data_IF_247544084807
#
_entry.id   IF_247544084807
#
_cell.length_a   1.000
_cell.length_b   1.000
_cell.length_c   1.000
_cell.angle_alpha   90.00
_cell.angle_beta   90.00
_cell.angle_gamma   90.00
#
_symmetry.space_group_name_H-M   'P 1'
#
loop_
_entity.id
_entity.type
_entity.pdbx_description
1 polymer ?
#
# COMPACT_ATOMS: atom_id res chain seq x y z
N UNK A 1 -71.16 -10.38 17.84
CA UNK A 1 -70.33 -10.53 16.23
C UNK A 1 -68.80 -11.34 16.44
N UNK A 2 -68.87 -12.82 17.01
CA UNK A 2 -68.89 -13.84 16.04
C UNK A 2 -67.63 -14.06 15.76
N UNK A 3 -66.05 -14.61 16.24
CA UNK A 3 -66.07 -16.25 16.56
C UNK A 3 -65.78 -16.95 14.88
N UNK A 4 -64.78 -17.13 14.79
CA UNK A 4 -64.19 -18.95 14.10
C UNK A 4 -64.78 -19.48 13.09
N UNK A 5 -64.56 -19.80 11.99
CA UNK A 5 -64.25 -20.79 11.59
C UNK A 5 -63.15 -20.55 9.93
N UNK A 6 -62.05 -21.15 9.67
CA UNK A 6 -61.40 -22.77 9.99
C UNK A 6 -62.26 -23.04 8.43
N UNK A 7 -61.27 -23.23 7.50
CA UNK A 7 -60.86 -24.53 6.43
C UNK A 7 -60.23 -23.81 5.26
N UNK A 8 -58.68 -24.49 5.04
CA UNK A 8 -58.41 -25.85 4.73
C UNK A 8 -58.85 -25.61 2.94
N UNK A 9 -57.54 -25.89 2.12
CA UNK A 9 -57.48 -25.96 0.72
C UNK A 9 -56.23 -25.80 0.26
N UNK A 10 -55.17 -26.58 0.53
CA UNK A 10 -55.13 -27.47 0.10
C UNK A 10 -54.64 -27.47 -1.84
N UNK A 11 -53.20 -27.19 -1.73
CA UNK A 11 -52.82 -28.08 -3.16
C UNK A 11 -53.87 -29.08 -4.20
N UNK A 12 -53.45 -28.23 -5.43
CA UNK A 12 -54.37 -28.89 -6.29
C UNK A 12 -53.03 -28.58 -7.71
N UNK A 13 -52.29 -29.51 -8.05
CA UNK A 13 -51.63 -29.25 -9.27
C UNK A 13 -52.23 -29.81 -10.43
N UNK A 14 -52.55 -28.75 -11.50
CA UNK A 14 -53.11 -29.08 -13.04
C UNK A 14 -51.92 -29.75 -13.97
N UNK A 15 -51.23 -31.05 -13.64
CA UNK A 15 -50.82 -31.47 -14.67
C UNK A 15 -51.42 -31.18 -15.97
N UNK A 16 -50.75 -31.56 -17.24
CA UNK A 16 -51.45 -31.55 -18.42
C UNK A 16 -49.57 -32.37 -19.22
N UNK A 17 -49.55 -33.82 -19.45
CA UNK A 17 -48.87 -34.82 -20.46
C UNK A 17 -47.43 -34.73 -19.63
N UNK A 18 -47.67 -35.55 -18.60
CA UNK A 18 -46.76 -36.57 -18.15
C UNK A 18 -45.24 -37.17 -18.63
N UNK A 19 -44.12 -36.26 -17.85
CA UNK A 19 -43.05 -36.87 -17.63
C UNK A 19 -42.23 -35.91 -16.87
N UNK A 20 -42.09 -36.59 -15.83
CA UNK A 20 -41.25 -35.98 -14.33
C UNK A 20 -39.95 -36.21 -14.45
N UNK A 21 -39.67 -34.67 -14.79
CA UNK A 21 -37.99 -34.99 -14.64
C UNK A 21 -37.37 -34.13 -13.75
N UNK A 22 -36.91 -34.18 -12.44
CA UNK A 22 -36.13 -33.97 -11.53
C UNK A 22 -35.57 -32.86 -12.16
N UNK A 23 -35.83 -31.46 -11.71
CA UNK A 23 -34.32 -30.29 -12.13
C UNK A 23 -33.35 -30.40 -11.70
N UNK A 24 -32.64 -31.28 -12.08
CA UNK A 24 -30.89 -31.08 -11.65
C UNK A 24 -30.29 -30.19 -12.07
N UNK A 25 -29.92 -29.51 -10.44
CA UNK A 25 -28.36 -28.59 -10.37
C UNK A 25 -27.51 -29.25 -11.36
N UNK A 26 -27.03 -28.50 -12.51
CA UNK A 26 -26.22 -28.49 -13.88
C UNK A 26 -26.83 -28.10 -15.13
N UNK A 27 -25.68 -27.00 -15.63
CA UNK A 27 -25.70 -26.25 -16.48
C UNK A 27 -26.85 -25.28 -17.32
N UNK A 28 -26.12 -24.38 -16.78
CA UNK A 28 -26.15 -22.83 -18.08
C UNK A 28 -25.20 -22.20 -17.51
N UNK A 29 -23.87 -22.53 -18.08
CA UNK A 29 -22.54 -22.21 -18.24
C UNK A 29 -22.65 -21.31 -19.62
N UNK A 30 -22.89 -19.55 -19.47
CA UNK A 30 -22.92 -18.78 -20.51
C UNK A 30 -21.68 -17.99 -20.60
N UNK A 31 -20.54 -18.48 -21.92
CA UNK A 31 -19.55 -17.59 -22.16
C UNK A 31 -19.39 -16.11 -22.05
N UNK A 32 -18.78 -15.31 -21.10
CA UNK A 32 -18.64 -13.69 -20.89
C UNK A 32 -17.42 -13.56 -20.21
N UNK A 33 -16.70 -13.40 -21.10
CA UNK A 33 -14.89 -12.87 -21.60
C UNK A 33 -15.12 -11.32 -20.95
N UNK A 34 -14.47 -11.18 -19.55
CA UNK A 34 -15.02 -10.51 -19.28
C UNK A 34 -13.55 -9.80 -18.79
N UNK A 35 -12.67 -8.59 -19.67
CA UNK A 35 -11.57 -8.31 -19.25
C UNK A 35 -11.43 -7.38 -17.99
N UNK A 36 -10.48 -7.66 -16.88
CA UNK A 36 -10.08 -7.23 -15.34
C UNK A 36 -9.62 -5.99 -15.52
N UNK A 37 -9.45 -4.90 -14.78
CA UNK A 37 -8.98 -3.77 -14.47
C UNK A 37 -8.96 -3.74 -13.24
N UNK A 38 -7.71 -3.56 -12.33
CA UNK A 38 -7.37 -3.93 -11.19
C UNK A 38 -7.63 -2.39 -10.59
N UNK A 39 -7.99 -2.21 -9.52
CA UNK A 39 -7.86 -1.08 -8.68
C UNK A 39 -6.08 -0.57 -7.62
N UNK A 40 -6.06 0.45 -7.71
CA UNK A 40 -4.27 0.85 -7.62
C UNK A 40 -4.29 0.77 -5.64
N UNK A 41 -5.01 0.94 -4.55
CA UNK A 41 -4.46 1.11 -3.21
C UNK A 41 -4.28 -0.65 -2.81
N UNK A 42 -4.58 -2.05 -3.48
CA UNK A 42 -4.06 -2.94 -3.10
C UNK A 42 -3.48 -3.67 -4.58
N UNK A 43 -2.69 -2.88 -5.03
CA UNK A 43 -1.28 -3.54 -6.39
C UNK A 43 -0.59 -4.56 -6.04
N UNK A 44 -1.72 -5.50 -5.74
CA UNK A 44 -0.67 -7.05 -4.84
C UNK A 44 0.35 -7.29 -5.85
N UNK A 45 1.59 -7.13 -5.13
CA UNK A 45 2.96 -7.55 -5.63
C UNK A 45 2.89 -8.78 -6.35
N UNK A 46 1.57 -9.83 -6.15
CA UNK A 46 1.24 -10.68 -7.85
C UNK A 46 1.67 -10.17 -9.09
N UNK A 47 1.37 -8.57 -9.60
CA UNK A 47 1.36 -8.21 -10.97
C UNK A 47 2.81 -7.50 -11.20
N UNK A 48 3.51 -7.37 -10.79
CA UNK A 48 5.07 -7.46 -10.78
C UNK A 48 5.91 -8.79 -11.14
N UNK A 49 5.50 -9.90 -10.67
CA UNK A 49 5.50 -11.40 -10.24
C UNK A 49 5.99 -12.08 -11.23
N UNK A 50 7.28 -12.23 -11.51
CA UNK A 50 7.21 -13.21 -12.21
C UNK A 50 7.50 -14.62 -11.54
N UNK A 51 6.92 -15.75 -12.02
CA UNK A 51 6.94 -17.28 -11.66
C UNK A 51 8.47 -17.68 -11.72
N UNK A 52 9.05 -17.28 -10.54
CA UNK A 52 10.85 -17.71 -10.29
C UNK A 52 11.17 -19.33 -10.68
N UNK A 53 11.31 -19.91 -11.53
CA UNK A 53 11.94 -20.95 -12.10
C UNK A 53 12.47 -21.80 -11.46
N UNK A 54 12.05 -22.61 -10.27
CA UNK A 54 12.14 -23.42 -9.51
C UNK A 54 13.57 -24.73 -9.29
N UNK A 55 14.48 -24.37 -10.55
CA UNK A 55 15.58 -25.50 -11.31
C UNK A 55 16.94 -25.19 -10.11
N UNK A 56 17.33 -23.75 -9.94
CA UNK A 56 18.79 -23.76 -9.54
C UNK A 56 18.72 -24.18 -7.91
N UNK A 57 18.08 -24.21 -7.35
CA UNK A 57 17.97 -24.90 -5.76
C UNK A 57 17.58 -25.98 -5.63
N UNK A 58 17.88 -27.19 -6.72
CA UNK A 58 17.73 -28.28 -6.53
C UNK A 58 19.06 -29.14 -5.59
N UNK A 59 20.04 -28.69 -5.86
CA UNK A 59 21.38 -29.01 -5.11
C UNK A 59 21.79 -28.62 -3.86
N UNK A 60 21.16 -27.88 -2.85
CA UNK A 60 21.31 -27.70 -1.45
C UNK A 60 20.81 -28.75 -0.56
N UNK A 61 21.62 -29.30 -0.29
CA UNK A 61 21.26 -30.91 0.69
C UNK A 61 20.94 -30.17 2.20
N UNK A 62 20.60 -29.46 2.66
CA UNK A 62 20.04 -29.08 3.99
C UNK A 62 18.85 -28.29 3.97
N UNK A 63 17.43 -28.94 4.69
CA UNK A 63 16.34 -28.48 3.95
C UNK A 63 15.92 -26.97 4.29
N UNK A 64 16.66 -26.12 5.75
CA UNK A 64 16.30 -24.94 6.55
C UNK A 64 17.15 -24.14 5.42
N UNK A 65 18.21 -24.02 4.82
CA UNK A 65 19.27 -23.57 3.95
C UNK A 65 18.43 -23.42 2.36
N UNK A 66 17.87 -24.40 1.87
CA UNK A 66 17.22 -24.51 0.77
C UNK A 66 16.01 -23.67 0.84
N UNK A 67 15.39 -23.97 1.92
CA UNK A 67 14.13 -23.30 2.00
C UNK A 67 14.23 -21.58 2.33
N UNK A 68 15.29 -21.14 3.03
CA UNK A 68 15.71 -19.75 3.18
C UNK A 68 16.39 -19.53 1.87
N UNK A 69 17.30 -20.12 0.84
CA UNK A 69 17.68 -19.74 -0.28
C UNK A 69 15.87 -19.98 -1.53
N UNK A 70 15.46 -20.71 -1.41
CA UNK A 70 14.35 -20.13 -2.23
C UNK A 70 13.25 -19.15 -1.45
N UNK A 71 13.18 -18.67 -0.39
CA UNK A 71 12.48 -17.58 0.23
C UNK A 71 13.68 -16.15 -0.37
N UNK A 72 14.87 -16.49 0.06
CA UNK A 72 15.46 -15.35 -0.85
C UNK A 72 15.65 -15.60 -2.45
N UNK A 73 15.64 -16.41 -3.00
CA UNK A 73 15.36 -16.24 -4.50
C UNK A 73 14.22 -15.64 -5.03
N UNK A 74 12.85 -16.02 -4.03
CA UNK A 74 12.06 -15.64 -4.66
C UNK A 74 11.65 -13.67 -3.78
N UNK A 75 12.14 -13.59 -2.88
CA UNK A 75 12.42 -12.17 -2.59
C UNK A 75 13.17 -11.00 -3.46
N UNK A 76 13.89 -11.82 -4.07
CA UNK A 76 15.38 -10.57 -4.71
C UNK A 76 14.85 -10.70 -6.24
N UNK A 77 14.37 -12.01 -6.50
CA UNK A 77 13.75 -12.32 -8.40
C UNK A 77 12.35 -12.32 -8.65
N UNK A 78 12.03 -12.00 -7.51
CA UNK A 78 10.12 -12.74 -7.33
C UNK A 78 9.60 -11.32 -8.72
N UNK A 79 9.99 -10.11 -8.79
CA UNK A 79 9.68 -8.80 -9.36
C UNK A 79 10.35 -8.39 -10.60
N UNK A 80 9.88 -7.91 -11.42
CA UNK A 80 10.57 -7.10 -13.05
C UNK A 80 11.24 -5.76 -12.58
N UNK A 81 11.29 -5.70 -10.85
CA UNK A 81 11.82 -4.70 -10.22
C UNK A 81 13.43 -4.78 -9.87
N UNK A 82 13.67 -6.69 -10.20
CA UNK A 82 14.78 -6.75 -9.34
C UNK A 82 16.05 -6.77 -10.44
N UNK A 83 16.07 -6.08 -11.28
CA UNK A 83 17.05 -5.61 -12.31
C UNK A 83 18.01 -4.55 -11.64
N UNK A 84 16.91 -4.10 -10.32
CA UNK A 84 16.92 -2.21 -9.80
C UNK A 84 18.41 -2.83 -8.34
N UNK A 85 17.80 -4.26 -7.91
CA UNK A 85 19.26 -4.35 -6.56
C UNK A 85 20.33 -4.41 -7.23
N UNK A 86 21.08 -4.57 -8.49
CA UNK A 86 22.40 -4.35 -8.64
C UNK A 86 22.30 -2.62 -7.89
N UNK A 87 21.48 -1.76 -8.07
CA UNK A 87 22.08 -0.56 -8.02
C UNK A 87 22.20 -0.31 -6.32
N UNK A 88 22.08 -1.30 -5.37
CA UNK A 88 22.57 -1.60 -4.18
C UNK A 88 23.61 -1.83 -3.81
N UNK A 89 24.39 -2.52 -4.36
CA UNK A 89 26.14 -2.85 -4.29
C UNK A 89 26.80 -1.82 -5.01
N UNK A 90 26.23 -1.24 -5.61
CA UNK A 90 26.69 0.16 -6.50
C UNK A 90 26.74 1.22 -5.64
N UNK A 91 25.71 1.92 -5.18
CA UNK A 91 25.87 2.75 -3.84
C UNK A 91 26.31 2.59 -2.95
N UNK A 92 26.92 1.63 -2.42
CA UNK A 92 27.94 1.19 -1.23
C UNK A 92 28.90 1.38 -1.98
N UNK A 93 29.33 0.42 -2.93
CA UNK A 93 30.90 0.90 -3.37
C UNK A 93 31.22 2.37 -4.07
N UNK A 94 30.33 3.22 -4.12
CA UNK A 94 30.06 4.28 -4.82
C UNK A 94 30.30 5.62 -3.82
N UNK A 95 29.54 5.01 -2.35
CA UNK A 95 30.02 5.55 -0.98
C UNK A 95 31.60 5.57 -0.49
N UNK A 96 31.73 4.11 -0.50
CA UNK A 96 33.05 3.74 0.11
C UNK A 96 34.06 4.24 -0.59
N UNK A 97 33.92 4.68 -2.12
CA UNK A 97 35.20 4.78 -2.76
C UNK A 97 35.19 6.70 -2.74
N UNK A 98 34.01 6.97 -1.86
CA UNK A 98 33.80 8.59 -2.06
C UNK A 98 33.98 9.62 -3.73
N UNK A 99 32.68 8.13 -4.40
CA UNK A 99 32.60 8.98 -5.44
C UNK A 99 31.38 10.12 -5.96
N UNK A 100 31.99 10.65 -6.64
CA UNK A 100 30.41 12.17 -7.01
C UNK A 100 28.97 12.13 -6.28
N UNK A 101 29.15 12.80 -5.32
CA UNK A 101 27.55 13.09 -4.66
C UNK A 101 26.04 13.12 -5.36
N UNK A 102 26.49 12.69 -6.84
CA UNK A 102 25.08 13.22 -7.30
C UNK A 102 25.03 11.45 -8.01
N UNK A 103 25.51 10.67 -7.73
CA UNK A 103 25.68 9.43 -8.70
C UNK A 103 25.51 8.40 -7.03
N UNK A 104 25.84 8.46 -5.76
CA UNK A 104 25.37 7.84 -4.84
C UNK A 104 24.29 8.21 -4.30
N UNK A 105 23.89 9.43 -5.02
CA UNK A 105 22.43 10.03 -4.40
C UNK A 105 21.51 8.98 -5.25
N UNK A 106 21.65 9.20 -6.82
CA UNK A 106 20.56 8.04 -7.53
C UNK A 106 21.02 6.77 -7.81
N UNK A 107 22.08 6.09 -7.21
CA UNK A 107 22.09 4.78 -6.87
C UNK A 107 21.61 4.30 -5.71
N UNK A 108 21.21 5.33 -4.71
CA UNK A 108 20.62 4.65 -3.29
C UNK A 108 19.41 4.89 -3.47
N UNK A 109 18.69 6.07 -4.27
CA UNK A 109 17.29 6.70 -4.15
C UNK A 109 17.15 4.73 -5.37
N UNK A 110 17.73 4.45 -6.33
CA UNK A 110 17.11 3.57 -7.30
C UNK A 110 17.58 1.85 -7.17
N UNK A 111 18.09 2.04 -5.55
CA UNK A 111 17.82 0.88 -4.43
C UNK A 111 16.95 0.61 -3.78
N UNK A 112 16.26 2.12 -3.32
CA UNK A 112 15.68 1.89 -2.47
C UNK A 112 13.84 1.40 -3.27
N UNK A 113 13.75 1.96 -4.37
CA UNK A 113 12.89 1.28 -5.14
C UNK A 113 12.17 0.09 -4.91
N UNK A 114 13.18 -1.16 -5.19
CA UNK A 114 12.59 -2.76 -5.32
C UNK A 114 12.86 -2.74 -3.90
N UNK A 115 13.63 -2.22 -2.88
CA UNK A 115 13.47 -2.37 -1.31
C UNK A 115 12.16 -2.20 -0.34
N UNK A 116 11.15 -0.61 -1.18
CA UNK A 116 10.32 -0.59 -1.01
C UNK A 116 8.97 -1.34 -0.99
N UNK A 117 8.78 -1.95 -2.51
CA UNK A 117 8.47 -3.10 -2.87
C UNK A 117 8.42 -4.05 -1.98
N UNK A 118 9.36 -4.36 -1.54
CA UNK A 118 9.57 -6.22 -1.04
C UNK A 118 9.28 -6.02 0.81
N UNK A 119 9.73 -4.94 0.80
CA UNK A 119 9.09 -4.77 2.41
C UNK A 119 7.52 -5.04 2.57
N UNK A 120 6.86 -4.17 1.36
CA UNK A 120 5.46 -4.25 1.31
C UNK A 120 5.09 -5.55 1.29
N UNK A 121 5.52 -6.30 0.12
CA UNK A 121 5.60 -7.86 0.03
C UNK A 121 5.35 -8.48 1.45
N UNK A 122 6.77 -8.65 2.27
CA UNK A 122 7.14 -9.10 3.00
C UNK A 122 6.18 -9.15 4.26
N UNK A 123 5.17 -7.94 4.21
CA UNK A 123 4.33 -7.23 5.20
C UNK A 123 3.42 -7.94 4.82
N UNK A 124 2.76 -8.12 3.76
CA UNK A 124 1.57 -9.05 2.86
C UNK A 124 2.04 -10.47 3.71
N UNK A 125 2.83 -10.79 3.08
CA UNK A 125 2.91 -12.38 3.67
C UNK A 125 3.42 -12.15 5.17
N UNK A 126 3.57 -11.79 6.44
CA UNK A 126 3.57 -11.92 7.16
C UNK A 126 2.10 -11.69 8.22
N UNK A 127 1.34 -10.40 7.15
CA UNK A 127 -0.15 -10.09 7.30
C UNK A 127 -0.99 -11.79 7.87
N UNK A 128 -1.07 -12.73 6.44
CA UNK A 128 -1.82 -13.86 6.83
C UNK A 128 -1.52 -14.66 8.07
N UNK A 129 -0.44 -14.77 8.96
CA UNK A 129 -0.29 -15.61 9.93
C UNK A 129 -0.49 -14.86 11.49
N UNK A 130 -0.63 -13.14 11.00
CA UNK A 130 -1.01 -12.44 12.35
C UNK A 130 -2.65 -11.59 12.27
N UNK A 131 -3.41 -12.56 11.02
CA UNK A 131 -4.86 -12.43 11.64
C UNK A 131 -5.39 -11.05 10.88
N UNK A 132 -6.38 -10.30 10.50
CA UNK A 132 -6.81 -9.16 9.54
C UNK A 132 -6.33 -8.01 10.84
N UNK A 133 -6.60 -7.63 12.45
CA UNK A 133 -6.30 -6.59 13.00
C UNK A 133 -4.74 -6.13 13.28
N UNK A 134 -3.95 -7.16 12.81
CA UNK A 134 -2.91 -7.02 13.43
C UNK A 134 -2.07 -7.02 11.87
N UNK A 135 -2.11 -7.72 11.03
CA UNK A 135 -2.16 -7.54 9.72
C UNK A 135 -2.46 -6.37 9.36
N UNK A 136 -3.69 -5.64 9.13
CA UNK A 136 -3.72 -4.31 8.66
C UNK A 136 -3.15 -3.07 9.82
N UNK A 137 -2.53 -3.32 10.71
CA UNK A 137 -1.81 -2.29 11.40
C UNK A 137 -0.35 -2.63 11.25
N UNK A 138 0.17 -3.66 10.32
CA UNK A 138 1.60 -4.47 10.39
C UNK A 138 1.47 -3.80 9.04
N UNK A 139 0.48 -3.98 7.85
CA UNK A 139 0.78 -3.19 6.56
C UNK A 139 0.44 -1.46 6.21
N UNK A 140 0.21 -0.87 7.87
CA UNK A 140 -0.44 0.54 7.45
C UNK A 140 1.18 1.06 8.44
N UNK A 141 2.18 0.38 8.63
CA UNK A 141 3.19 0.75 9.23
C UNK A 141 4.40 0.80 8.71
N UNK A 142 4.32 -0.92 8.19
CA UNK A 142 5.78 -1.57 7.36
C UNK A 142 5.62 -1.12 5.95
N UNK A 143 4.12 -0.69 5.68
CA UNK A 143 4.03 -1.06 4.39
C UNK A 143 4.26 0.92 3.94
N UNK A 144 4.94 1.48 4.62
CA UNK A 144 5.10 2.72 4.80
C UNK A 144 6.46 2.91 5.33
N UNK A 145 7.37 2.00 6.02
CA UNK A 145 8.09 1.94 6.52
C UNK A 145 9.80 2.72 6.00
N UNK A 146 9.80 2.66 4.32
CA UNK A 146 10.55 3.37 3.49
C UNK A 146 10.92 4.30 3.41
N UNK A 147 9.33 5.38 3.70
CA UNK A 147 9.14 6.63 3.72
C UNK A 147 9.32 7.68 5.13
N UNK A 148 8.93 6.80 5.76
CA UNK A 148 9.03 7.40 7.45
C UNK A 148 10.98 6.98 7.76
N UNK A 149 11.50 5.95 7.64
CA UNK A 149 13.14 5.83 7.48
C UNK A 149 13.77 7.25 7.05
N UNK A 150 13.17 7.51 5.38
CA UNK A 150 13.88 8.31 4.80
C UNK A 150 13.52 9.78 5.38
N UNK A 151 12.12 9.80 5.68
CA UNK A 151 12.04 11.00 6.89
C UNK A 151 13.02 11.15 8.06
N UNK A 152 12.78 10.35 8.89
CA UNK A 152 13.86 10.53 10.04
C UNK A 152 15.18 10.58 9.80
N UNK A 153 16.13 10.24 8.55
CA UNK A 153 17.43 10.63 8.47
C UNK A 153 17.72 12.05 8.33
N UNK A 154 16.24 12.23 7.11
CA UNK A 154 16.53 13.74 6.99
C UNK A 154 16.68 14.92 8.13
N UNK A 155 15.93 14.50 8.95
CA UNK A 155 15.09 15.31 9.95
C UNK A 155 16.17 14.80 11.09
N UNK A 156 16.86 13.86 11.65
CA UNK A 156 18.15 14.02 12.06
C UNK A 156 19.78 14.66 11.98
N UNK A 157 19.40 15.05 10.03
CA UNK A 157 20.49 15.89 9.87
C UNK A 157 19.69 17.35 9.58
N UNK A 158 18.69 17.51 10.47
CA UNK A 158 17.94 19.05 10.01
C UNK A 158 17.72 19.72 8.86
N UNK A 159 17.56 18.52 7.88
CA UNK A 159 16.72 18.72 6.54
C UNK A 159 15.47 18.71 5.89
N UNK A 160 15.12 19.49 7.49
CA UNK A 160 13.12 19.49 7.36
C UNK A 160 12.57 20.13 6.27
N UNK A 161 13.36 20.87 5.33
CA UNK A 161 12.66 21.08 4.40
C UNK A 161 12.74 20.07 2.99
N UNK A 162 13.82 19.12 3.28
CA UNK A 162 13.63 17.80 2.54
C UNK A 162 12.22 16.97 2.94
N UNK A 163 11.89 16.55 4.36
CA UNK A 163 10.74 16.61 4.68
C UNK A 163 9.63 16.57 4.53
N UNK A 164 9.65 17.82 4.40
CA UNK A 164 8.32 18.70 4.24
C UNK A 164 7.86 18.84 2.41
N UNK A 165 8.62 18.88 1.29
CA UNK A 165 8.36 18.48 -0.03
C UNK A 165 8.69 16.95 -0.25
N UNK A 166 9.09 15.58 0.51
CA UNK A 166 8.93 14.64 0.37
C UNK A 166 7.54 14.40 0.92
N UNK A 167 7.31 14.63 1.58
CA UNK A 167 5.63 14.44 2.30
C UNK A 167 4.45 14.71 1.31
N UNK A 168 5.15 16.53 0.83
CA UNK A 168 3.75 16.67 -0.18
C UNK A 168 3.79 15.92 -1.20
N UNK A 169 5.11 15.91 -1.61
CA UNK A 169 5.09 14.70 -3.38
C UNK A 169 4.63 13.51 -3.16
N UNK A 170 4.76 12.86 -1.76
CA UNK A 170 4.14 11.35 -1.36
C UNK A 170 3.06 11.29 -1.62
N UNK A 171 1.96 12.71 -1.45
CA UNK A 171 0.88 12.93 -1.56
C UNK A 171 0.26 13.03 -2.79
N UNK A 172 1.33 14.18 -3.80
CA UNK A 172 0.58 14.73 -5.02
C UNK A 172 0.70 13.42 -5.83
N UNK A 173 2.11 12.68 -5.48
CA UNK A 173 2.07 10.91 -6.31
C UNK A 173 0.77 10.22 -6.36
N UNK A 174 0.24 10.17 -4.74
CA UNK A 174 -0.91 9.30 -4.54
C UNK A 174 -1.94 9.78 -5.35
N UNK A 175 -2.41 10.65 -5.34
CA UNK A 175 -3.47 11.90 -5.53
C UNK A 175 -3.81 11.60 -6.90
N UNK A 176 -2.63 12.37 -7.83
CA UNK A 176 -2.45 12.75 -9.35
C UNK A 176 -1.59 11.40 -10.17
N UNK A 177 -0.63 10.83 -9.58
CA UNK A 177 -0.27 10.16 -10.38
C UNK A 177 -0.43 8.55 -10.37
N UNK A 178 -0.29 8.17 -9.08
CA UNK A 178 -0.90 6.85 -9.26
C UNK A 178 -2.16 6.54 -9.52
N UNK A 179 -3.19 7.61 -8.71
CA UNK A 179 -4.92 7.32 -9.05
C UNK A 179 -4.89 7.65 -10.44
N UNK A 180 -4.55 8.82 -10.82
CA UNK A 180 -4.90 9.60 -12.61
C UNK A 180 -4.44 8.50 -13.05
N UNK A 181 -3.42 7.61 -13.25
CA UNK A 181 -2.82 6.65 -14.22
C UNK A 181 -3.91 5.78 -14.01
N UNK A 182 -4.10 5.07 -12.80
CA UNK A 182 -4.83 3.98 -12.51
C UNK A 182 -6.49 4.32 -13.15
N UNK A 183 -6.76 5.79 -12.99
CA UNK A 183 -8.22 5.40 -13.67
C UNK A 183 -8.17 5.62 -15.47
N UNK A 184 -6.69 5.93 -15.98
CA UNK A 184 -6.90 6.66 -17.40
C UNK A 184 -6.30 4.65 -17.73
N UNK A 185 -5.47 4.32 -17.46
CA UNK A 185 -5.43 2.43 -17.68
C UNK A 185 -6.84 1.74 -17.52
N UNK A 186 -7.01 1.80 -16.48
CA UNK A 186 -8.16 1.37 -16.16
C UNK A 186 -9.40 1.52 -17.01
N UNK A 187 -9.63 2.69 -16.89
CA UNK A 187 -10.76 3.07 -18.40
C UNK A 187 -10.36 2.56 -19.52
N UNK A 188 -8.89 2.63 -19.97
CA UNK A 188 -8.68 2.65 -21.39
C UNK A 188 -8.56 0.69 -21.54
N UNK A 189 -8.91 0.10 -20.52
CA UNK A 189 -8.77 -1.87 -20.38
C UNK A 189 -10.09 -1.82 -20.18
N UNK A 190 -11.18 -1.25 -19.81
CA UNK A 190 -12.28 -1.13 -19.45
C UNK A 190 -13.19 -0.10 -20.57
N UNK A 191 -12.74 -0.39 -21.09
CA UNK A 191 -13.82 0.87 -22.11
C UNK A 191 -15.39 0.81 -22.68
N UNK A 192 -15.44 -0.58 -22.18
CA UNK A 192 -17.03 -1.28 -22.32
C UNK A 192 -17.72 -1.77 -21.08
N UNK A 193 -16.94 -1.20 -20.33
CA UNK A 193 -18.01 -1.56 -18.81
C UNK A 193 -17.25 -0.15 -18.11
N UNK A 194 -18.54 0.11 -17.11
CA UNK A 194 -18.20 1.26 -15.86
C UNK A 194 -17.38 0.91 -14.93
N UNK A 195 -16.41 1.30 -14.68
CA UNK A 195 -15.85 1.37 -12.90
C UNK A 195 -16.63 1.63 -12.25
N UNK A 196 -17.10 0.61 -11.02
CA UNK A 196 -18.07 1.06 -9.81
C UNK A 196 -17.06 1.14 -9.03
N UNK A 197 -17.22 2.12 -8.21
CA UNK A 197 -16.02 2.15 -6.59
C UNK A 197 -17.27 1.98 -5.80
N UNK A 198 -17.15 1.52 -4.41
CA UNK A 198 -17.89 1.83 -3.02
C UNK A 198 -17.55 3.25 -3.19
N UNK A 199 -19.01 3.77 -3.25
CA UNK A 199 -19.22 5.26 -2.67
C UNK A 199 -18.79 6.12 -1.38
N UNK A 200 -19.30 4.54 -0.12
CA UNK A 200 -18.99 4.91 1.27
C UNK A 200 -17.78 4.93 2.05
N UNK A 201 -16.93 4.32 1.07
CA UNK A 201 -15.63 3.96 1.38
C UNK A 201 -14.65 5.16 0.71
N UNK A 202 -15.04 5.41 -0.56
CA UNK A 202 -14.66 6.29 -1.07
C UNK A 202 -14.39 8.01 -0.29
N UNK A 203 -16.04 8.09 -0.13
CA UNK A 203 -16.36 9.11 0.69
C UNK A 203 -15.64 9.44 1.99
N UNK A 204 -15.47 8.28 3.05
CA UNK A 204 -15.06 8.05 4.02
C UNK A 204 -13.19 8.91 4.14
N UNK A 205 -12.60 8.21 2.61
CA UNK A 205 -11.34 8.24 2.08
C UNK A 205 -11.25 9.57 2.03
N UNK A 206 -12.09 10.30 0.92
CA UNK A 206 -11.83 11.76 0.81
C UNK A 206 -12.17 12.53 1.91
N UNK A 207 -13.00 12.35 3.19
CA UNK A 207 -12.94 13.45 3.84
C UNK A 207 -11.81 13.39 4.47
N UNK A 208 -11.46 12.34 4.92
CA UNK A 208 -10.05 11.99 5.76
C UNK A 208 -8.77 13.07 4.87
N UNK A 209 -8.85 12.77 3.40
CA UNK A 209 -7.81 13.18 2.95
C UNK A 209 -7.92 14.74 2.92
N UNK A 210 -9.17 15.06 2.85
CA UNK A 210 -9.79 16.65 3.05
C UNK A 210 -9.28 16.99 4.18
N UNK A 211 -9.65 16.56 5.73
CA UNK A 211 -9.11 17.09 6.63
C UNK A 211 -7.57 17.42 6.76
N UNK A 212 -6.75 16.36 5.94
CA UNK A 212 -5.09 16.14 6.08
C UNK A 212 -5.10 17.58 5.30
N UNK A 213 -5.35 17.50 4.05
CA UNK A 213 -5.25 18.81 3.48
C UNK A 213 -5.49 20.04 3.92
N UNK A 214 -6.58 20.34 4.89
CA UNK A 214 -6.75 21.36 5.45
C UNK A 214 -5.50 21.88 6.59
N UNK A 215 -5.28 20.41 7.25
CA UNK A 215 -4.57 20.44 8.07
C UNK A 215 -2.78 20.79 7.98
N UNK A 216 -2.83 20.55 6.99
CA UNK A 216 -1.37 21.12 5.84
C UNK A 216 -1.55 22.61 5.59
N UNK A 217 -2.80 23.53 4.96
CA UNK A 217 -3.02 24.11 4.53
C UNK A 217 -2.61 25.52 4.96
N UNK A 218 -3.63 24.98 6.70
CA UNK A 218 -3.89 26.11 7.79
C UNK A 218 -2.71 27.01 8.05
N UNK A 219 -1.29 26.25 8.67
CA UNK A 219 -0.41 26.91 8.81
C UNK A 219 0.64 27.05 8.00
N UNK A 220 0.60 26.81 6.46
CA UNK A 220 1.27 27.65 5.14
C UNK A 220 0.52 28.81 5.52
N UNK A 221 -0.97 28.91 4.95
CA UNK A 221 -1.66 29.99 4.99
C UNK A 221 -0.95 30.92 5.84
N UNK A 222 -1.92 30.47 6.74
CA UNK A 222 -1.55 31.61 7.96
C UNK A 222 0.12 31.93 8.87
N UNK A 223 1.51 31.53 7.59
CA UNK A 223 2.82 32.07 7.89
C UNK A 223 2.54 32.93 6.31
N UNK A 224 2.30 32.45 5.18
CA UNK A 224 2.18 33.59 4.21
C UNK A 224 0.93 35.25 4.49
N UNK A 225 -0.18 34.58 5.49
CA UNK A 225 -0.78 36.27 5.39
C UNK A 225 -0.59 36.77 6.37
N UNK A 226 0.68 36.45 7.67
CA UNK A 226 1.02 36.67 8.82
C UNK A 226 2.38 37.20 8.55
N UNK A 227 3.01 36.87 8.00
CA UNK A 227 4.17 37.46 7.14
C UNK A 227 5.00 38.62 7.26
N UNK A 228 4.26 39.67 7.71
CA UNK A 228 4.23 41.20 7.03
C UNK A 228 4.70 41.90 9.24
N UNK A 229 3.69 41.11 10.12
CA UNK A 229 3.44 41.39 11.14
C UNK A 229 4.91 40.60 12.21
N UNK A 230 5.30 40.78 12.99
CA UNK A 230 6.72 40.33 14.06
C UNK A 230 7.07 38.88 13.36
N UNK A 231 8.15 38.80 12.99
CA UNK A 231 8.25 37.62 12.11
C UNK A 231 8.68 36.15 13.29
N UNK A 232 9.07 36.71 14.07
CA UNK A 232 9.35 35.76 15.39
C UNK A 232 7.91 35.35 15.91
N UNK A 233 7.28 36.09 16.06
CA UNK A 233 5.55 35.99 16.90
C UNK A 233 4.99 34.66 15.96
N UNK A 234 5.20 35.13 14.36
CA UNK A 234 4.47 34.04 13.25
C UNK A 234 5.27 33.22 13.06
N UNK A 235 6.52 32.84 13.22
CA UNK A 235 6.82 31.91 13.29
C UNK A 235 6.18 30.87 14.67
N UNK A 236 6.35 31.46 15.82
CA UNK A 236 5.86 30.31 16.90
C UNK A 236 4.40 30.26 16.41
N UNK A 237 3.86 31.16 16.29
CA UNK A 237 2.17 30.66 16.30
C UNK A 237 1.97 29.88 15.18
N UNK A 238 2.64 29.69 13.83
CA UNK A 238 2.69 28.98 12.61
C UNK A 238 3.23 26.92 13.30
N UNK A 239 4.14 27.41 13.81
CA UNK A 239 4.81 25.97 15.11
C UNK A 239 3.84 25.44 15.69
N UNK A 240 3.08 26.49 16.83
CA UNK A 240 1.90 25.77 17.52
C UNK A 240 0.44 25.20 16.62
N UNK A 241 0.45 25.31 15.60
CA UNK A 241 -1.09 25.38 14.85
C UNK A 241 0.13 24.00 14.05
N UNK A 242 1.16 24.17 13.66
CA UNK A 242 1.26 22.01 12.86
C UNK A 242 1.31 21.71 13.79
N UNK A 243 2.18 22.06 15.08
CA UNK A 243 1.62 20.99 16.36
C UNK A 243 0.53 20.25 16.67
N UNK A 244 -0.51 21.20 16.57
CA UNK A 244 -2.15 21.03 17.16
C UNK A 244 -2.58 20.31 15.36
N UNK A 245 -2.46 20.85 14.27
CA UNK A 245 -2.80 19.79 13.42
C UNK A 245 -2.27 18.51 13.07
N UNK A 246 -1.15 18.43 14.06
CA UNK A 246 -0.16 17.00 13.72
C UNK A 246 -0.89 15.84 14.94
N UNK A 247 -1.83 16.90 15.77
CA UNK A 247 -2.16 16.32 17.25
C UNK A 247 -3.99 15.68 16.62
N UNK A 248 -4.69 16.26 15.88
CA UNK A 248 -5.60 16.50 15.39
C UNK A 248 -5.74 15.34 13.85
N UNK A 249 -4.28 15.04 12.77
CA UNK A 249 -4.93 14.44 12.10
C UNK A 249 -4.40 12.76 12.80
N UNK A 250 -3.47 13.14 14.00
CA UNK A 250 -2.77 11.15 14.59
C UNK A 250 -4.31 11.16 15.63
N UNK A 251 -5.20 11.91 16.08
CA UNK A 251 -6.62 11.28 16.22
C UNK A 251 -7.23 11.34 15.53
N UNK A 252 -7.65 11.48 14.21
CA UNK A 252 -8.47 11.17 13.33
C UNK A 252 -7.38 10.23 12.45
N UNK A 253 -6.56 9.49 12.33
CA UNK A 253 -5.83 8.46 11.90
C UNK A 253 -6.08 7.19 12.70
N UNK A 254 -5.87 7.51 14.09
CA UNK A 254 -6.72 6.47 15.48
C UNK A 254 -7.98 6.29 15.14
N UNK A 255 -8.84 6.73 14.77
CA UNK A 255 -10.11 7.07 15.09
C UNK A 255 -10.01 5.90 13.54
N UNK A 256 -9.86 6.12 12.40
CA UNK A 256 -9.62 5.81 11.30
C UNK A 256 -9.20 4.40 11.25
N UNK A 257 -7.97 4.27 12.20
CA UNK A 257 -7.71 2.44 11.72
C UNK A 257 -8.88 1.52 12.74
N UNK A 258 -9.37 2.26 13.97
CA UNK A 258 -10.56 1.43 14.84
C UNK A 258 -11.38 1.09 13.62
N UNK A 259 -11.91 2.55 12.69
CA UNK A 259 -13.21 2.09 12.21
C UNK A 259 -12.93 0.96 10.99
N UNK A 260 -11.89 1.24 10.56
CA UNK A 260 -11.27 -0.11 9.09
C UNK A 260 -10.99 -1.33 9.85
N UNK A 261 -10.15 -1.54 11.19
CA UNK A 261 -9.89 -2.69 11.68
C UNK A 261 -10.67 -3.46 12.40
N UNK A 262 -11.72 -2.45 13.08
CA UNK A 262 -12.83 -3.19 14.01
C UNK A 262 -14.01 -2.77 13.86
N UNK A 263 -14.72 -1.62 13.39
CA UNK A 263 -15.88 -1.48 13.41
C UNK A 263 -16.64 -1.88 12.20
N UNK A 264 -16.19 -1.37 11.15
CA UNK A 264 -16.51 -1.68 9.73
C UNK A 264 -15.34 -2.34 9.21
N UNK A 265 -15.12 -3.47 9.40
CA UNK A 265 -14.39 -4.43 8.50
C UNK A 265 -14.56 -5.12 7.35
N UNK A 266 -16.31 -5.43 7.58
CA UNK A 266 -16.76 -6.25 6.23
C UNK A 266 -16.65 -5.17 4.78
N UNK A 267 -17.00 -3.87 5.26
CA UNK A 267 -17.12 -2.78 4.14
C UNK A 267 -15.76 -3.06 3.38
N UNK A 268 -14.69 -3.49 3.93
CA UNK A 268 -12.94 -3.48 3.73
C UNK A 268 -12.88 -5.04 3.48
N UNK A 269 -12.91 -5.94 4.20
CA UNK A 269 -12.73 -7.00 3.56
C UNK A 269 -13.83 -7.67 2.28
N UNK A 270 -14.72 -7.01 1.99
CA UNK A 270 -15.84 -7.49 0.78
C UNK A 270 -15.02 -7.18 -0.44
N UNK A 271 -13.76 -5.85 -0.43
CA UNK A 271 -13.53 -5.21 -1.45
C UNK A 271 -11.91 -6.20 -1.68
N UNK A 272 -11.65 -6.77 -0.96
CA UNK A 272 -10.35 -7.61 -1.25
C UNK A 272 -11.04 -9.18 -2.13
N UNK A 273 -12.65 -9.38 -1.42
CA UNK A 273 -13.46 -10.62 -2.46
C UNK A 273 -13.57 -10.49 -3.60
N UNK A 274 -14.48 -9.13 -3.89
CA UNK A 274 -14.78 -8.57 -5.08
C UNK A 274 -13.77 -8.10 -6.23
N UNK A 275 -12.74 -8.21 -5.93
CA UNK A 275 -11.24 -7.59 -6.69
C UNK A 275 -10.82 -8.99 -7.32
N UNK A 276 -11.39 -10.14 -6.80
CA UNK A 276 -10.60 -11.47 -6.51
C UNK A 276 -11.42 -12.75 -7.79
N UNK A 277 -12.83 -12.48 -7.41
CA UNK A 277 -13.79 -13.02 -7.89
C UNK A 277 -13.86 -12.85 -9.41
N UNK A 278 -12.78 -11.87 -10.30
CA UNK A 278 -12.87 -11.39 -11.49
C UNK A 278 -11.42 -12.47 -12.61
N UNK A 279 -10.99 -12.84 -11.57
CA UNK A 279 -9.49 -13.68 -12.29
C UNK A 279 -9.78 -15.10 -11.06
N UNK A 280 -9.87 -16.23 -11.95
CA UNK A 280 -9.63 -17.44 -11.62
C UNK A 280 -8.37 -17.76 -11.04
N UNK A 281 -7.91 -16.86 -10.08
CA UNK A 281 -6.44 -17.03 -9.36
C UNK A 281 -6.86 -17.83 -7.89
N UNK A 282 -6.70 -19.07 -7.55
CA UNK A 282 -6.49 -19.28 -6.25
C UNK A 282 -6.53 -18.85 -5.09
N UNK A 283 -7.16 -18.89 -3.73
CA UNK A 283 -6.99 -18.32 -2.50
C UNK A 283 -5.93 -18.20 -2.67
N UNK A 284 -4.85 -16.69 -1.91
CA UNK A 284 -3.61 -16.72 -1.86
C UNK A 284 -3.41 -17.08 -0.63
N UNK A 285 -2.65 -18.33 -0.93
CA UNK A 285 -1.83 -18.93 0.34
C UNK A 285 -0.62 -18.80 0.57
N UNK A 286 0.20 -18.22 1.75
CA UNK A 286 1.42 -17.73 1.72
C UNK A 286 2.69 -18.24 1.12
N UNK A 287 3.27 -17.50 0.50
CA UNK A 287 4.17 -18.19 -0.44
C UNK A 287 6.06 -18.65 0.33
N UNK A 288 5.62 -17.80 1.87
CA UNK A 288 7.05 -17.84 3.04
C UNK A 288 6.04 -17.90 3.80
N UNK A 289 7.05 -18.87 4.84
CA UNK A 289 6.92 -19.33 6.30
C UNK A 289 7.08 -17.87 6.84
N UNK A 290 6.48 -17.57 8.04
CA UNK A 290 6.23 -16.59 9.20
C UNK A 290 7.82 -15.74 9.70
N UNK A 291 9.00 -16.62 9.89
CA UNK A 291 10.19 -16.40 10.31
C UNK A 291 10.89 -16.18 9.33
N UNK A 292 11.04 -16.79 7.59
CA UNK A 292 11.36 -16.60 6.58
C UNK A 292 10.88 -14.78 6.47
N UNK A 293 9.80 -14.64 6.43
CA UNK A 293 8.98 -13.16 5.63
C UNK A 293 9.88 -12.49 6.94
N UNK A 294 10.04 -12.66 8.34
CA UNK A 294 10.10 -11.28 9.16
C UNK A 294 11.75 -11.53 9.04
N UNK A 295 12.38 -12.34 9.26
CA UNK A 295 13.65 -12.35 9.23
C UNK A 295 14.22 -11.08 7.80
N UNK A 296 13.15 -11.42 6.51
CA UNK A 296 13.56 -10.75 5.56
C UNK A 296 13.20 -9.27 5.46
N UNK A 297 12.33 -8.99 6.33
CA UNK A 297 11.79 -7.96 6.55
C UNK A 297 12.56 -6.97 6.91
N UNK A 298 13.01 -7.64 8.24
CA UNK A 298 14.35 -6.72 9.29
C UNK A 298 15.26 -6.54 7.94
N UNK A 299 15.99 -7.51 7.61
CA UNK A 299 17.04 -7.17 6.55
C UNK A 299 16.98 -6.16 5.99
N UNK A 300 15.95 -6.17 4.69
CA UNK A 300 15.33 -5.21 4.19
C UNK A 300 14.82 -3.99 4.79
N UNK A 301 15.02 -3.87 5.66
CA UNK A 301 14.14 -2.88 6.52
C UNK A 301 15.86 -1.81 7.10
N UNK A 302 17.21 -2.76 7.44
CA UNK A 302 18.22 -2.55 7.43
C UNK A 302 19.12 -1.97 6.10
N UNK A 303 18.77 -2.60 5.38
CA UNK A 303 19.04 -1.94 4.07
C UNK A 303 18.78 -0.77 3.70
N UNK A 304 17.32 -0.66 3.62
CA UNK A 304 16.66 0.27 3.36
C UNK A 304 17.35 1.88 4.53
N UNK A 305 17.62 1.54 5.67
CA UNK A 305 18.09 2.85 6.36
C UNK A 305 19.38 2.85 6.34
N UNK A 306 20.53 2.03 5.66
CA UNK A 306 21.85 2.35 5.19
C UNK A 306 21.95 3.20 4.13
N UNK A 307 20.68 2.48 2.91
CA UNK A 307 20.91 4.03 1.35
C UNK A 307 20.00 5.02 2.03
N UNK A 308 19.08 5.16 2.78
CA UNK A 308 18.31 6.40 3.32
C UNK A 308 19.54 7.72 4.01
N UNK A 309 20.82 6.66 4.72
CA UNK A 309 21.71 7.41 5.29
C UNK A 309 22.59 8.09 4.33
N UNK A 310 23.14 7.16 3.09
CA UNK A 310 24.23 7.60 1.98
C UNK A 310 23.05 8.62 1.14
N UNK A 311 21.63 8.67 0.81
CA UNK A 311 20.38 9.32 0.07
C UNK A 311 20.52 10.94 0.58
N UNK A 312 20.16 10.77 2.16
CA UNK A 312 20.27 11.42 2.92
C UNK A 312 21.32 12.62 2.81
N UNK A 313 22.78 12.02 3.14
CA UNK A 313 23.64 12.57 3.30
C UNK A 313 24.30 12.99 1.90
N UNK A 314 24.21 12.80 0.88
CA UNK A 314 24.29 13.50 -0.66
C UNK A 314 23.82 15.10 -0.73
N UNK A 315 22.56 15.17 -0.05
CA UNK A 315 21.80 16.26 0.06
C UNK A 315 22.29 17.35 0.75
N UNK A 316 22.64 18.55 0.02
CA UNK A 316 23.39 19.71 0.45
C UNK A 316 22.58 20.03 1.30
N UNK A 317 23.26 20.24 3.09
CA UNK A 317 22.66 21.19 3.76
C UNK A 317 22.10 22.47 3.20
N UNK A 318 21.21 23.35 3.39
CA UNK A 318 20.57 23.92 3.11
C UNK A 318 20.96 24.87 4.73
N UNK A 319 22.49 25.33 4.78
CA UNK A 319 22.64 25.62 6.44
C UNK A 319 22.03 27.22 6.02
N UNK A 320 21.38 27.88 7.60
CA UNK A 320 21.01 28.69 7.53
C UNK A 320 21.89 29.95 7.05
N UNK A 321 22.15 30.15 6.11
CA UNK A 321 23.07 31.18 5.26
C UNK A 321 21.95 32.03 4.51
N UNK A 322 21.51 33.59 4.72
CA UNK A 322 20.54 33.98 4.12
C UNK A 322 19.00 34.61 3.78
N UNK A 323 18.24 34.60 4.60
CA UNK A 323 17.28 35.73 4.74
C UNK A 323 18.22 36.63 3.91
N UNK A 324 17.16 37.34 3.00
CA UNK A 324 17.78 38.66 2.93
C UNK A 324 17.03 39.75 3.57
#
# INVERSE_FOLDING_TARGET
MASAAAQDQQTAWLLENGNIKLLSKEMRHGHGQSYGGRTAHNMSSSSLRKKSDLTLVKKVRCGFLRDLLISLQEVFLGTKLSILFVAIPFAILAQYLHYQRPWVFALSLLGLIPLAERISFLTEQIAFYTGPTVGGLLNATCGNATELIIAIFALVQNKVDVVKYSLLGSILSNLLLVLGTSLLCGGIANISHPQNFDRKQADVNFFLLLLGLLCHVLPMMFLHLSGGENPASTAQATLALSRTSCIVMILAYIGYLVFQLWTHRQLFDAQDEDGENGSGESEEEPLMGFWSSFISLVLMTAVVALLSEFAVDTIEHQGLGGYP
#
